data_IF_926730370217
#
_entry.id   IF_926730370217
#
_cell.length_a   1.000
_cell.length_b   1.000
_cell.length_c   1.000
_cell.angle_alpha   90.00
_cell.angle_beta   90.00
_cell.angle_gamma   90.00
#
_symmetry.space_group_name_H-M   'P 1'
#
loop_
_entity.id
_entity.type
_entity.pdbx_description
1 polymer ?
#
# COMPACT_ATOMS: atom_id res chain seq x y z
N UNK A 1 -19.41 32.56 -61.99
CA UNK A 1 -18.24 32.30 -61.92
C UNK A 1 -17.81 32.62 -60.11
N UNK A 2 -17.00 31.52 -59.53
CA UNK A 2 -16.93 31.83 -58.18
C UNK A 2 -17.38 31.36 -57.10
N UNK A 3 -17.16 29.75 -56.62
CA UNK A 3 -17.46 29.02 -55.82
C UNK A 3 -16.90 29.46 -54.51
N UNK A 4 -17.27 30.24 -53.34
CA UNK A 4 -15.99 30.39 -52.21
C UNK A 4 -16.46 29.16 -51.75
N UNK A 5 -15.55 28.48 -51.28
CA UNK A 5 -15.40 27.65 -50.38
C UNK A 5 -15.32 28.15 -48.70
N UNK A 6 -15.78 28.16 -47.66
CA UNK A 6 -15.57 28.69 -46.52
C UNK A 6 -15.18 27.73 -45.38
N UNK A 7 -13.89 26.99 -45.48
CA UNK A 7 -13.22 26.28 -44.22
C UNK A 7 -13.20 26.51 -42.89
N UNK A 8 -13.87 26.13 -42.71
CA UNK A 8 -14.16 25.92 -40.68
C UNK A 8 -13.45 25.31 -40.32
N UNK A 9 -12.45 25.78 -40.08
CA UNK A 9 -10.94 24.70 -39.30
C UNK A 9 -11.62 25.07 -37.89
N UNK A 10 -12.14 24.24 -36.92
CA UNK A 10 -12.15 23.69 -35.97
C UNK A 10 -11.41 23.15 -34.88
N UNK A 11 -10.58 23.97 -34.71
CA UNK A 11 -9.77 24.78 -33.32
C UNK A 11 -9.99 23.19 -31.83
N UNK A 12 -9.42 21.73 -32.19
CA UNK A 12 -9.92 21.48 -30.89
C UNK A 12 -9.30 21.88 -30.00
N UNK A 13 -9.36 22.48 -28.64
CA UNK A 13 -8.19 22.51 -27.61
C UNK A 13 -8.64 21.77 -26.71
N UNK A 14 -7.47 20.45 -26.73
CA UNK A 14 -7.78 19.32 -26.03
C UNK A 14 -7.26 19.83 -24.61
N UNK A 15 -8.38 19.93 -23.69
CA UNK A 15 -7.81 20.02 -22.20
C UNK A 15 -7.54 19.03 -21.62
N UNK A 16 -5.73 19.05 -21.12
CA UNK A 16 -5.23 17.95 -20.82
C UNK A 16 -5.52 18.42 -18.96
N UNK A 17 -6.42 17.48 -18.75
CA UNK A 17 -6.86 17.05 -17.71
C UNK A 17 -5.71 16.55 -16.42
N UNK A 18 -4.51 17.98 -15.87
CA UNK A 18 -3.71 17.72 -14.79
C UNK A 18 -4.61 16.72 -13.68
N UNK A 19 -4.05 15.40 -13.74
CA UNK A 19 -4.22 14.66 -12.71
C UNK A 19 -3.61 15.82 -11.29
N UNK A 20 -4.26 16.51 -10.29
CA UNK A 20 -3.40 16.97 -8.87
C UNK A 20 -3.68 15.57 -8.62
N UNK A 21 -2.54 14.63 -7.82
CA UNK A 21 -3.00 13.97 -7.15
C UNK A 21 -3.62 14.08 -5.47
N UNK A 22 -4.67 13.41 -5.35
CA UNK A 22 -5.37 13.89 -3.74
C UNK A 22 -4.43 13.80 -2.86
N UNK A 23 -4.23 14.53 -1.63
CA UNK A 23 -3.60 14.29 -0.52
C UNK A 23 -4.44 13.37 0.42
N UNK A 24 -3.78 12.60 1.03
CA UNK A 24 -4.61 11.72 2.11
C UNK A 24 -5.67 12.37 2.91
N UNK A 25 -6.76 12.04 2.37
CA UNK A 25 -8.06 13.09 3.43
C UNK A 25 -7.78 12.17 5.24
N UNK A 26 -8.42 12.44 5.77
CA UNK A 26 -8.38 12.30 7.61
C UNK A 26 -9.49 11.58 7.53
N UNK A 27 -10.13 10.40 7.57
CA UNK A 27 -11.54 9.98 8.00
C UNK A 27 -12.05 9.85 9.33
N UNK A 28 -13.20 9.68 9.49
CA UNK A 28 -13.91 9.44 10.65
C UNK A 28 -13.27 9.29 11.83
N UNK A 29 -12.33 7.63 11.63
CA UNK A 29 -11.55 7.03 12.47
C UNK A 29 -10.07 7.84 12.80
N UNK A 30 -9.91 8.68 12.12
CA UNK A 30 -8.88 9.49 12.58
C UNK A 30 -7.52 9.18 12.01
N UNK A 31 -7.71 8.24 10.97
CA UNK A 31 -6.87 7.77 10.17
C UNK A 31 -6.67 8.12 8.41
N UNK A 32 -5.52 8.22 7.99
CA UNK A 32 -5.30 9.08 6.53
C UNK A 32 -5.73 8.07 5.84
N UNK A 33 -6.86 8.32 4.36
CA UNK A 33 -7.56 7.71 3.73
C UNK A 33 -6.79 7.77 2.41
N UNK A 34 -6.41 6.82 1.30
CA UNK A 34 -5.92 6.95 0.40
C UNK A 34 -6.71 6.31 -0.95
N UNK A 35 -6.67 6.69 -2.17
CA UNK A 35 -7.68 6.01 -2.87
C UNK A 35 -7.06 4.81 -3.65
N UNK A 36 -6.34 4.19 -3.14
CA UNK A 36 -5.45 3.04 -3.50
C UNK A 36 -5.75 2.46 -2.15
N UNK A 37 -6.16 2.25 -1.06
CA UNK A 37 -6.86 1.50 0.22
C UNK A 37 -7.88 0.86 0.12
N UNK A 38 -8.79 -0.76 0.27
CA UNK A 38 -9.10 -1.50 0.25
C UNK A 38 -10.41 -1.39 1.23
N UNK A 39 -11.87 -1.19 1.29
CA UNK A 39 -12.68 -0.75 2.31
C UNK A 39 -12.80 -2.72 2.31
N UNK A 40 -12.76 -3.27 3.22
CA UNK A 40 -12.96 -4.82 3.26
C UNK A 40 -13.73 -5.40 4.55
N UNK A 41 -14.12 -6.41 4.55
CA UNK A 41 -14.93 -6.77 5.88
C UNK A 41 -13.64 -7.62 6.89
N UNK A 42 -11.78 -7.14 6.18
CA UNK A 42 -10.93 -7.43 7.40
C UNK A 42 -11.05 -9.21 7.48
N UNK A 43 -11.21 -9.77 6.15
CA UNK A 43 -10.66 -11.28 6.47
C UNK A 43 -9.94 -11.61 5.69
N UNK A 44 -8.38 -12.03 6.34
CA UNK A 44 -7.37 -11.76 5.69
C UNK A 44 -6.97 -12.92 4.58
N UNK A 45 -8.40 -14.54 4.83
CA UNK A 45 -8.12 -15.01 4.06
C UNK A 45 -8.90 -14.54 2.54
N UNK A 46 -10.12 -14.28 2.64
CA UNK A 46 -10.99 -13.54 1.64
C UNK A 46 -10.16 -12.40 0.65
N UNK A 47 -9.43 -11.46 2.02
CA UNK A 47 -8.76 -10.49 1.08
C UNK A 47 -7.34 -10.89 0.10
N UNK A 48 -6.63 -12.01 0.77
CA UNK A 48 -5.35 -12.40 0.11
C UNK A 48 -6.16 -12.92 -1.16
N UNK A 49 -7.39 -13.65 -1.25
CA UNK A 49 -7.78 -14.26 -2.50
C UNK A 49 -8.56 -13.21 -3.27
N UNK A 50 -9.05 -11.92 -2.81
CA UNK A 50 -9.14 -10.91 -3.84
C UNK A 50 -7.93 -10.56 -4.23
N UNK A 51 -7.08 -10.29 -3.32
CA UNK A 51 -5.74 -9.69 -4.18
C UNK A 51 -4.81 -10.18 -5.37
N UNK A 52 -5.36 -11.77 -4.97
CA UNK A 52 -4.68 -12.59 -5.80
C UNK A 52 -5.94 -12.77 -7.40
N UNK A 53 -7.06 -12.92 -7.50
CA UNK A 53 -8.06 -12.79 -8.35
C UNK A 53 -7.75 -11.51 -9.18
N UNK A 54 -6.71 -10.32 -8.75
CA UNK A 54 -6.65 -8.70 -9.26
C UNK A 54 -4.85 -9.06 -9.91
N UNK A 55 -4.37 -10.15 -8.79
CA UNK A 55 -3.06 -10.10 -9.40
C UNK A 55 -1.84 -8.88 -8.51
N UNK A 56 -2.42 -8.26 -7.66
CA UNK A 56 -1.85 -7.62 -6.43
C UNK A 56 -1.75 -8.49 -4.96
N UNK A 57 -0.60 -7.95 -4.43
CA UNK A 57 0.15 -8.37 -3.55
C UNK A 57 -0.80 -8.10 -1.80
N UNK A 58 -1.03 -8.87 -1.35
CA UNK A 58 -1.47 -8.09 -0.06
C UNK A 58 -0.75 -7.65 0.70
N UNK A 59 -1.04 -6.16 1.08
CA UNK A 59 -0.09 -5.03 1.96
C UNK A 59 -1.51 -4.89 3.50
N UNK A 60 -0.95 -5.38 4.59
CA UNK A 60 -1.47 -4.84 5.61
C UNK A 60 -0.96 -3.33 6.10
N UNK A 61 -1.72 -2.35 6.28
CA UNK A 61 -1.05 -1.18 6.47
C UNK A 61 -1.53 -0.77 8.33
N UNK A 62 -0.70 -1.02 9.08
CA UNK A 62 -1.72 -1.03 10.54
C UNK A 62 -1.02 0.52 10.63
N UNK A 63 -2.03 1.40 11.38
CA UNK A 63 -1.65 2.99 11.60
C UNK A 63 -2.43 3.12 12.90
N UNK A 64 -2.51 4.82 13.18
CA UNK A 64 -3.28 4.99 14.51
C UNK A 64 -3.42 6.45 14.05
N UNK A 65 -4.81 7.01 15.02
CA UNK A 65 -4.56 8.40 15.18
C UNK A 65 -4.04 9.40 15.34
N UNK A 66 -3.80 10.50 15.25
CA UNK A 66 -2.64 11.66 15.35
C UNK A 66 -1.04 11.00 15.37
N UNK A 67 -0.76 10.14 14.33
CA UNK A 67 0.51 9.26 14.11
C UNK A 67 1.14 10.64 13.19
N UNK A 68 2.40 11.27 13.34
CA UNK A 68 3.00 12.27 12.70
C UNK A 68 3.91 11.34 11.67
N UNK A 69 4.05 10.25 11.90
CA UNK A 69 4.88 9.36 10.66
C UNK A 69 3.86 8.52 10.07
N UNK A 70 2.49 8.28 10.57
CA UNK A 70 1.65 8.03 9.51
C UNK A 70 1.50 8.75 8.57
N UNK A 71 1.02 10.03 8.93
CA UNK A 71 1.02 11.37 8.27
C UNK A 71 1.91 12.03 7.57
N UNK A 72 3.57 11.96 7.54
CA UNK A 72 4.68 11.94 6.90
C UNK A 72 4.58 10.87 5.45
N UNK A 73 4.33 9.51 6.32
CA UNK A 73 4.14 8.82 4.95
C UNK A 73 2.95 8.92 3.64
N UNK A 74 1.54 9.30 3.81
CA UNK A 74 0.65 9.93 3.12
C UNK A 74 0.69 11.03 2.93
N UNK A 75 1.67 12.33 4.20
CA UNK A 75 1.79 13.44 2.63
C UNK A 75 3.27 13.60 1.56
N UNK A 76 4.19 13.01 2.38
CA UNK A 76 5.81 13.01 1.34
C UNK A 76 6.21 11.73 0.74
N UNK A 77 5.75 10.43 0.98
CA UNK A 77 6.02 8.95 0.31
C UNK A 77 5.25 8.80 -0.35
N UNK A 78 4.12 8.42 0.13
CA UNK A 78 2.92 7.87 -0.80
C UNK A 78 2.56 8.39 -1.54
N UNK A 79 2.44 9.50 -1.70
CA UNK A 79 2.19 10.47 -2.56
C UNK A 79 2.83 10.70 -3.54
N UNK A 80 4.45 10.17 -4.01
CA UNK A 80 5.34 10.65 -4.98
C UNK A 80 4.89 9.26 -5.76
N UNK A 81 4.83 10.15 -7.13
CA UNK A 81 4.63 9.19 -8.55
C UNK A 81 4.66 7.92 -8.51
N UNK A 82 5.88 7.33 -8.63
CA UNK A 82 6.44 6.21 -8.75
C UNK A 82 6.02 5.13 -7.35
N UNK A 83 5.77 5.69 -6.29
CA UNK A 83 5.00 5.03 -5.04
C UNK A 83 3.85 4.61 -5.50
N UNK A 84 3.14 5.47 -5.16
CA UNK A 84 2.00 5.63 -5.42
C UNK A 84 1.18 4.78 -6.57
N UNK A 85 1.54 5.06 -7.72
CA UNK A 85 1.55 4.03 -8.79
C UNK A 85 1.55 2.59 -8.17
N UNK A 86 2.94 2.47 -7.49
CA UNK A 86 2.83 1.28 -7.81
C UNK A 86 1.92 0.45 -6.36
N UNK A 87 1.54 0.99 -5.35
CA UNK A 87 0.51 0.89 -4.58
C UNK A 87 -1.03 0.66 -4.82
N UNK A 88 -1.47 1.18 -6.10
CA UNK A 88 -2.84 1.41 -6.98
C UNK A 88 -2.31 0.24 -8.08
N UNK A 89 -1.53 -0.07 -8.61
CA UNK A 89 -1.71 -0.98 -9.54
C UNK A 89 -0.86 -2.30 -9.41
N UNK A 90 -0.27 -2.10 -7.95
CA UNK A 90 0.11 -4.06 -7.53
C UNK A 90 -0.13 -4.28 -5.83
N UNK A 91 -0.34 -3.73 -5.44
CA UNK A 91 -0.86 -3.41 -4.21
C UNK A 91 -2.37 -3.78 -3.38
N UNK A 92 -2.70 -4.59 -3.00
CA UNK A 92 -4.05 -4.86 -2.38
C UNK A 92 -4.09 -4.33 -0.83
N UNK A 93 -4.00 -3.00 -0.77
CA UNK A 93 -3.79 -2.26 0.95
C UNK A 93 -4.86 -2.54 1.68
N UNK A 94 -4.99 -2.61 2.35
CA UNK A 94 -5.74 -3.35 3.59
C UNK A 94 -5.34 -2.21 4.74
N UNK A 95 -5.92 -1.62 5.19
CA UNK A 95 -5.56 -0.48 6.59
C UNK A 95 -5.99 -1.12 8.07
N UNK A 96 -5.32 -0.90 9.00
CA UNK A 96 -5.73 -1.50 10.17
C UNK A 96 -5.43 -0.90 11.67
N UNK A 97 -6.67 -0.40 11.78
CA UNK A 97 -6.33 0.76 12.98
C UNK A 97 -5.74 0.19 14.33
N UNK A 98 -5.01 0.63 14.71
CA UNK A 98 -4.15 -0.32 15.79
C UNK A 98 -4.84 0.00 17.19
N UNK A 99 -6.17 0.88 17.53
CA UNK A 99 -6.38 1.11 18.54
C UNK A 99 -8.25 0.80 17.85
N UNK A 100 -8.49 0.28 16.99
CA UNK A 100 -9.87 0.30 16.40
C UNK A 100 -10.99 -1.00 17.00
N UNK A 101 -12.00 -1.33 16.72
CA UNK A 101 -12.84 -2.25 17.17
C UNK A 101 -13.47 -2.82 16.20
N UNK A 102 -13.11 -2.82 14.75
CA UNK A 102 -13.66 -3.49 13.42
C UNK A 102 -13.06 -4.13 14.10
N UNK A 103 -13.87 -6.14 13.83
CA UNK A 103 -13.89 -7.26 13.76
C UNK A 103 -12.46 -7.47 12.46
N UNK A 104 -11.73 -7.79 12.81
CA UNK A 104 -10.81 -9.38 11.58
C UNK A 104 -10.67 -10.28 12.35
N UNK A 105 -10.57 -11.01 10.84
CA UNK A 105 -10.11 -12.50 11.12
C UNK A 105 -9.13 -12.89 10.19
N UNK A 106 -8.06 -13.13 11.30
CA UNK A 106 -6.90 -13.49 11.11
C UNK A 106 -6.64 -14.80 9.80
N UNK A 107 -5.32 -15.20 9.31
CA UNK A 107 -5.56 -16.44 8.27
C UNK A 107 -5.43 -17.87 9.35
N UNK A 108 -5.88 -17.82 10.42
CA UNK A 108 -5.90 -19.19 11.19
C UNK A 108 -7.43 -19.08 11.65
N UNK A 109 -8.02 -17.75 10.94
CA UNK A 109 -9.85 -17.92 11.48
C UNK A 109 -10.50 -16.94 12.67
N UNK A 110 -8.85 -16.94 13.80
CA UNK A 110 -9.49 -16.39 15.00
C UNK A 110 -10.10 -15.04 14.48
N UNK A 111 -11.50 -14.29 15.33
CA UNK A 111 -11.51 -13.50 15.19
C UNK A 111 -11.44 -12.62 16.33
N UNK A 112 -10.91 -11.07 15.91
CA UNK A 112 -10.39 -10.65 17.56
C UNK A 112 -10.92 -8.66 16.84
N UNK A 113 -11.09 -8.21 17.34
CA UNK A 113 -10.70 -6.11 17.55
C UNK A 113 -9.82 -6.08 16.87
N UNK A 114 -9.76 -5.03 15.74
CA UNK A 114 -8.56 -4.17 15.16
C UNK A 114 -6.89 -4.44 16.76
N UNK A 115 -7.51 -3.63 17.49
CA UNK A 115 -6.71 -3.52 18.52
C UNK A 115 -6.33 -4.14 19.81
N UNK A 116 -7.05 -5.86 19.62
CA UNK A 116 -6.26 -7.00 20.00
C UNK A 116 -5.28 -7.82 19.41
N UNK A 117 -6.16 -7.76 17.75
CA UNK A 117 -5.24 -8.57 16.64
C UNK A 117 -3.92 -7.88 16.60
N UNK A 118 -3.97 -6.57 16.40
CA UNK A 118 -2.73 -5.56 16.12
C UNK A 118 -1.65 -6.41 17.69
N UNK A 119 -2.27 -6.32 18.78
CA UNK A 119 -1.18 -6.99 20.07
C UNK A 119 -0.97 -8.37 19.74
N UNK A 120 -1.76 -9.52 19.35
CA UNK A 120 -1.87 -10.58 18.89
C UNK A 120 -0.45 -11.06 17.53
N UNK A 121 -0.31 -9.63 16.63
CA UNK A 121 0.77 -10.08 15.86
C UNK A 121 2.09 -8.98 16.11
N UNK A 122 1.96 -8.50 17.37
CA UNK A 122 3.06 -8.00 18.19
C UNK A 122 3.46 -6.39 17.55
N UNK A 123 2.53 -5.72 16.96
CA UNK A 123 2.51 -4.79 16.17
C UNK A 123 2.85 -3.31 17.20
N UNK A 124 4.17 -3.21 17.37
CA UNK A 124 4.46 -1.78 18.63
C UNK A 124 4.24 -0.42 18.10
N UNK A 125 4.16 -0.23 16.87
CA UNK A 125 4.71 0.73 16.06
C UNK A 125 3.85 0.91 14.68
N UNK A 126 3.77 2.20 14.23
CA UNK A 126 3.05 2.52 13.46
C UNK A 126 3.65 3.69 12.71
N UNK A 127 3.38 4.14 11.35
CA UNK A 127 3.45 2.84 10.58
C UNK A 127 4.06 1.75 10.43
N UNK A 128 3.19 0.39 10.45
CA UNK A 128 3.65 -0.82 10.11
C UNK A 128 3.06 -1.53 8.83
N UNK A 129 4.19 -1.42 8.03
CA UNK A 129 3.62 -2.92 6.66
C UNK A 129 4.26 -3.98 6.89
N UNK A 130 2.98 -4.78 6.59
CA UNK A 130 2.97 -6.79 6.34
C UNK A 130 2.77 -6.52 5.44
N UNK A 131 3.74 -7.94 4.91
CA UNK A 131 3.70 -8.06 3.07
C UNK A 131 3.28 -9.80 2.94
N UNK A 132 2.78 -10.22 2.33
CA UNK A 132 1.99 -11.44 2.35
C UNK A 132 2.51 -11.91 0.87
N UNK A 133 2.55 -13.00 0.79
CA UNK A 133 3.13 -14.26 -0.24
C UNK A 133 1.55 -14.42 -0.85
N UNK A 134 1.53 -14.95 -2.30
CA UNK A 134 0.18 -15.56 -3.03
C UNK A 134 -0.37 -16.53 -2.10
N UNK A 135 0.38 -17.37 -1.11
CA UNK A 135 -0.22 -18.20 -0.16
C UNK A 135 0.43 -18.31 0.98
N UNK A 136 -0.47 -18.68 1.62
CA UNK A 136 -0.72 -18.77 3.24
C UNK A 136 -0.96 -20.18 3.82
N UNK A 137 0.11 -20.60 4.46
CA UNK A 137 -0.20 -21.69 4.97
C UNK A 137 -1.43 -21.84 5.93
N UNK A 138 -2.24 -23.47 6.26
CA UNK A 138 -2.99 -23.13 7.34
C UNK A 138 -3.01 -23.18 9.13
N UNK A 139 -3.60 -22.13 9.32
CA UNK A 139 -2.94 -22.07 10.92
C UNK A 139 -2.12 -21.12 11.46
N UNK A 140 -1.21 -19.86 10.08
CA UNK A 140 -0.40 -19.33 10.38
C UNK A 140 -1.51 -18.12 10.67
N UNK A 141 -0.92 -17.36 11.51
CA UNK A 141 -1.35 -15.69 12.04
C UNK A 141 -0.64 -14.78 10.91
N UNK A 142 -1.57 -14.16 10.59
CA UNK A 142 -0.57 -12.97 9.86
C UNK A 142 0.35 -12.39 10.09
N UNK A 143 0.70 -12.60 11.82
CA UNK A 143 2.31 -12.11 11.76
C UNK A 143 3.74 -13.26 11.56
N UNK A 144 3.04 -14.18 11.09
CA UNK A 144 3.71 -15.77 11.21
C UNK A 144 3.79 -15.78 9.61
N UNK A 145 2.67 -15.53 8.70
CA UNK A 145 2.65 -15.79 7.22
C UNK A 145 3.57 -14.34 6.87
N UNK A 146 3.32 -13.10 7.37
CA UNK A 146 4.23 -12.23 6.67
C UNK A 146 5.75 -12.94 6.00
N UNK A 147 5.65 -12.18 5.11
CA UNK A 147 7.21 -12.67 4.35
C UNK A 147 8.13 -11.41 4.51
N UNK A 148 7.64 -10.26 4.67
CA UNK A 148 8.58 -9.24 5.39
C UNK A 148 7.57 -8.59 6.14
N UNK A 149 8.35 -7.58 7.17
CA UNK A 149 7.36 -6.67 8.09
C UNK A 149 8.22 -5.33 8.31
N UNK A 150 8.05 -4.07 8.02
CA UNK A 150 8.78 -3.46 8.08
C UNK A 150 8.21 -2.19 9.11
N UNK A 151 8.88 -1.83 10.23
CA UNK A 151 7.75 -0.91 11.30
C UNK A 151 8.22 0.30 10.93
N UNK A 152 7.62 1.45 11.31
CA UNK A 152 8.09 2.68 11.21
C UNK A 152 7.85 3.43 9.83
N UNK A 153 8.13 5.02 9.60
CA UNK A 153 8.24 5.25 8.44
C UNK A 153 9.66 5.88 8.15
N UNK A 154 9.68 5.23 6.21
CA UNK A 154 11.04 5.20 6.16
C UNK A 154 10.48 6.26 4.57
N UNK A 155 11.95 7.21 4.31
CA UNK A 155 11.71 7.54 3.04
C UNK A 155 11.85 7.07 1.60
N UNK A 156 11.63 8.11 1.08
CA UNK A 156 11.70 7.73 -0.54
C UNK A 156 12.03 6.43 -0.86
N UNK A 157 13.50 6.37 -0.95
CA UNK A 157 14.01 5.63 -1.58
C UNK A 157 14.25 3.99 -0.94
N UNK A 158 13.77 3.87 -0.14
CA UNK A 158 13.77 2.56 1.33
C UNK A 158 12.78 1.75 0.91
N UNK A 159 11.55 3.17 0.57
CA UNK A 159 10.03 2.40 0.48
C UNK A 159 9.69 1.75 -0.79
N UNK A 160 10.11 2.27 -1.68
CA UNK A 160 10.46 2.20 -3.16
C UNK A 160 11.13 1.13 -3.52
N UNK A 161 12.06 0.73 -2.87
CA UNK A 161 13.37 -0.62 -3.06
C UNK A 161 12.44 -1.35 -2.25
N UNK A 162 12.14 -1.26 -1.01
CA UNK A 162 11.41 -2.18 -0.42
C UNK A 162 9.87 -2.96 -1.74
N UNK A 163 8.88 -1.88 -2.01
CA UNK A 163 7.95 -2.38 -2.44
C UNK A 163 8.39 -3.20 -4.01
N UNK A 164 9.36 -2.86 -4.33
CA UNK A 164 10.27 -3.48 -5.87
C UNK A 164 10.65 -5.27 -4.98
N UNK A 165 11.24 -4.87 -4.00
CA UNK A 165 11.87 -6.10 -3.44
C UNK A 165 10.91 -7.30 -3.28
N UNK A 166 9.69 -6.79 -2.75
CA UNK A 166 8.18 -7.67 -2.33
C UNK A 166 7.66 -7.72 -3.86
N UNK A 167 7.85 -7.15 -5.20
CA UNK A 167 7.01 -7.52 -5.87
C UNK A 167 8.12 -8.61 -6.92
N UNK A 168 9.16 -8.37 -6.83
CA UNK A 168 10.19 -9.35 -7.36
C UNK A 168 10.09 -10.75 -6.15
N UNK A 169 9.72 -10.90 -5.66
CA UNK A 169 9.54 -12.44 -4.55
C UNK A 169 11.19 -12.08 -4.12
N UNK A 170 11.81 -11.28 -3.56
CA UNK A 170 13.28 -11.23 -3.36
C UNK A 170 13.41 -12.32 -1.80
N UNK A 171 12.50 -11.96 -1.28
CA UNK A 171 12.10 -12.84 0.30
C UNK A 171 12.72 -14.19 0.01
N UNK A 172 12.13 -14.71 -1.19
CA UNK A 172 12.28 -16.08 -1.81
C UNK A 172 13.81 -16.55 -1.92
N UNK A 173 14.85 -15.44 -2.10
CA UNK A 173 16.12 -15.65 -2.56
C UNK A 173 17.39 -15.20 -1.68
N UNK A 174 18.40 -15.38 -1.79
CA UNK A 174 19.15 -14.94 -0.96
C UNK A 174 19.91 -13.53 -0.59
N UNK A 175 19.42 -12.73 -1.42
CA UNK A 175 19.73 -11.44 -1.52
C UNK A 175 18.82 -10.98 -0.70
N UNK A 176 19.48 -10.25 1.00
CA UNK A 176 18.63 -10.06 1.97
C UNK A 176 18.24 -8.26 1.46
N UNK A 177 16.82 -8.09 2.09
CA UNK A 177 16.52 -6.19 1.44
C UNK A 177 17.57 -5.03 1.89
N UNK A 178 18.11 -5.20 2.76
CA UNK A 178 19.31 -4.40 3.24
C UNK A 178 20.13 -4.51 1.66
N UNK A 179 20.54 -5.44 1.52
CA UNK A 179 21.59 -5.74 0.22
C UNK A 179 20.94 -5.44 -0.96
N UNK A 180 19.67 -5.58 -1.09
CA UNK A 180 19.33 -4.95 -1.89
C UNK A 180 19.17 -3.57 -2.38
N UNK A 181 18.84 -2.72 -1.20
CA UNK A 181 18.64 -1.39 -1.00
C UNK A 181 19.77 -0.93 -1.29
N UNK A 182 20.97 -1.48 -0.53
CA UNK A 182 21.51 -0.75 -1.40
C UNK A 182 22.53 -0.46 -2.53
N UNK A 183 22.38 -1.66 -2.95
CA UNK A 183 22.02 -1.56 -4.18
C UNK A 183 21.75 -0.87 -5.82
N UNK A 184 20.46 -0.29 -5.54
CA UNK A 184 19.51 0.10 -5.71
C UNK A 184 19.83 1.31 -5.12
N UNK A 185 19.85 1.72 -4.11
CA UNK A 185 20.53 3.07 -3.91
C UNK A 185 21.09 4.00 -4.48
N UNK A 186 22.65 2.57 -4.74
CA UNK A 186 23.61 3.31 -5.82
C UNK A 186 23.51 3.51 -7.01
N UNK A 187 22.29 2.41 -7.33
CA UNK A 187 22.10 3.04 -8.96
C UNK A 187 21.19 3.99 -9.23
N UNK A 188 20.80 4.63 -7.89
CA UNK A 188 19.74 6.03 -7.96
C UNK A 188 20.60 7.36 -7.68
N UNK A 189 21.73 6.82 -7.45
CA UNK A 189 22.38 8.30 -7.39
C UNK A 189 23.15 8.54 -6.32
N UNK A 190 22.46 8.35 -5.33
CA UNK A 190 22.84 8.64 -4.03
C UNK A 190 21.78 10.07 -3.23
#
# INVERSE_FOLDING_TARGET
MKRVCMMIVALWMTATATTTGALAEVGDDGLHKAPWMRETFKDLREDLAEANSEGKTLMLLIEQRGCIYCKKMHEDVFVIPSIRQMLEDNYFVVQINMFGDVEVTDFDGQALPEKDMVKRWGALFTPSLYFFDAEVEQGQTAAEAAVAMMPGAFGRWTTFNLLNWILERGYAGEESFQKYHARMFAQQGG
#
